data_IF_383540546222
#
_entry.id   IF_383540546222
#
_cell.length_a   1.000
_cell.length_b   1.000
_cell.length_c   1.000
_cell.angle_alpha   90.00
_cell.angle_beta   90.00
_cell.angle_gamma   90.00
#
_symmetry.space_group_name_H-M   'P 1'
#
loop_
_entity.id
_entity.type
_entity.pdbx_description
1 polymer ?
#
# COMPACT_ATOMS: atom_id res chain seq x y z
N UNK A 1 -23.77 -46.50 -39.35
CA UNK A 1 -23.62 -46.59 -40.85
C UNK A 1 -22.98 -45.19 -40.73
N UNK A 2 -21.67 -45.09 -41.26
CA UNK A 2 -20.92 -44.90 -42.84
C UNK A 2 -20.60 -43.45 -42.92
N UNK A 3 -19.91 -43.19 -43.38
CA UNK A 3 -18.88 -42.42 -44.39
C UNK A 3 -19.36 -41.06 -44.36
N UNK A 4 -17.89 -40.02 -45.37
CA UNK A 4 -16.60 -40.23 -45.65
C UNK A 4 -16.18 -38.84 -45.14
N UNK A 5 -14.76 -39.01 -45.49
CA UNK A 5 -13.53 -38.42 -45.95
C UNK A 5 -14.13 -37.48 -47.26
N UNK A 6 -13.44 -36.32 -47.08
CA UNK A 6 -12.81 -35.87 -48.21
C UNK A 6 -11.19 -34.89 -47.24
N UNK A 7 -10.37 -35.45 -47.94
CA UNK A 7 -9.37 -34.27 -48.15
C UNK A 7 -8.87 -33.67 -48.87
N UNK A 8 -8.48 -32.24 -48.92
CA UNK A 8 -7.90 -31.35 -50.53
C UNK A 8 -6.73 -31.00 -49.69
N UNK A 9 -5.33 -31.26 -50.61
CA UNK A 9 -4.33 -30.99 -50.90
C UNK A 9 -4.01 -30.06 -52.02
N UNK A 10 -3.56 -29.55 -51.69
CA UNK A 10 -3.11 -28.43 -53.04
C UNK A 10 -2.39 -26.78 -52.58
N UNK A 11 -1.18 -27.15 -52.53
CA UNK A 11 0.02 -26.96 -53.27
C UNK A 11 0.48 -25.86 -53.97
N UNK A 12 1.40 -25.17 -52.75
CA UNK A 12 2.58 -24.52 -53.68
C UNK A 12 2.24 -23.22 -54.30
N UNK A 13 2.94 -22.64 -54.37
CA UNK A 13 3.83 -21.49 -55.13
C UNK A 13 5.21 -20.65 -54.12
N UNK A 14 6.04 -20.76 -54.49
CA UNK A 14 7.28 -19.88 -54.24
C UNK A 14 7.50 -19.14 -54.99
N UNK A 15 7.61 -17.44 -55.09
CA UNK A 15 8.50 -16.26 -55.43
C UNK A 15 9.11 -16.01 -54.81
N UNK A 16 10.32 -16.07 -55.47
CA UNK A 16 11.79 -15.34 -54.75
C UNK A 16 12.19 -14.36 -55.68
N UNK A 17 11.99 -13.39 -55.55
CA UNK A 17 12.59 -12.21 -56.07
C UNK A 17 13.46 -11.65 -55.35
N UNK A 18 14.89 -11.80 -55.81
CA UNK A 18 16.22 -11.37 -55.40
C UNK A 18 16.37 -10.02 -55.98
N UNK A 19 16.65 -8.86 -55.07
CA UNK A 19 16.98 -7.67 -55.42
C UNK A 19 18.39 -7.17 -55.11
N UNK A 20 19.46 -7.39 -55.60
CA UNK A 20 20.59 -6.64 -55.06
C UNK A 20 20.40 -5.43 -55.65
N UNK A 21 21.04 -4.61 -54.68
CA UNK A 21 20.83 -3.24 -54.92
C UNK A 21 22.05 -2.95 -53.92
N UNK A 22 23.36 -2.34 -54.02
CA UNK A 22 24.09 -1.88 -53.18
C UNK A 22 23.75 -0.20 -53.49
N UNK A 23 24.66 0.22 -51.97
CA UNK A 23 24.66 2.09 -51.95
C UNK A 23 24.19 2.66 -51.40
N UNK A 24 24.83 2.81 -49.91
CA UNK A 24 24.95 4.35 -49.19
C UNK A 24 24.93 3.90 -48.10
N UNK A 25 25.69 4.27 -47.29
CA UNK A 25 25.61 4.61 -45.81
C UNK A 25 24.88 5.47 -45.21
N UNK A 26 23.80 5.40 -44.40
CA UNK A 26 23.23 6.16 -43.48
C UNK A 26 23.17 5.78 -42.02
N UNK A 27 23.76 6.47 -41.45
CA UNK A 27 23.44 6.21 -40.10
C UNK A 27 21.71 6.82 -39.44
N UNK A 28 20.82 6.05 -40.06
CA UNK A 28 19.65 6.12 -39.41
C UNK A 28 19.31 5.23 -38.14
N UNK A 29 19.79 5.60 -36.92
CA UNK A 29 19.97 5.15 -35.26
C UNK A 29 18.44 5.17 -35.13
N UNK A 30 17.88 3.74 -35.72
CA UNK A 30 16.70 2.97 -35.37
C UNK A 30 16.26 3.29 -34.21
N UNK A 31 15.92 4.34 -33.43
CA UNK A 31 14.81 4.13 -32.64
C UNK A 31 13.59 3.17 -32.44
N UNK A 32 13.95 2.14 -31.97
CA UNK A 32 13.18 1.15 -31.88
C UNK A 32 12.12 1.75 -30.55
N UNK A 33 10.57 1.83 -30.97
CA UNK A 33 10.38 2.22 -30.29
C UNK A 33 9.17 0.65 -29.75
N UNK A 34 10.14 0.54 -28.74
CA UNK A 34 9.51 -0.36 -27.82
C UNK A 34 8.08 -0.08 -27.53
N UNK A 35 7.35 -0.58 -27.69
CA UNK A 35 5.68 0.02 -26.89
C UNK A 35 5.98 -0.88 -25.95
N UNK A 36 7.20 -0.98 -24.80
CA UNK A 36 7.42 -1.39 -23.73
C UNK A 36 5.97 -1.08 -22.55
N UNK A 37 4.89 -1.63 -22.48
CA UNK A 37 3.96 -1.20 -21.49
C UNK A 37 4.40 -0.86 -19.85
N UNK A 38 4.50 0.14 -19.46
CA UNK A 38 5.51 0.82 -18.40
C UNK A 38 5.21 0.23 -16.75
N UNK A 39 6.09 -0.24 -16.07
CA UNK A 39 5.62 -1.04 -14.83
C UNK A 39 4.76 -0.80 -14.56
N UNK A 40 4.27 -1.02 -13.37
CA UNK A 40 3.36 -0.77 -12.65
C UNK A 40 3.99 -1.09 -11.05
N UNK A 41 4.03 0.54 -9.92
CA UNK A 41 4.20 0.11 -8.59
C UNK A 41 3.00 0.47 -7.92
N UNK A 42 2.51 -0.73 -7.67
CA UNK A 42 0.97 -0.74 -6.96
C UNK A 42 1.36 -0.93 -5.51
N UNK A 43 1.23 0.79 -4.60
CA UNK A 43 1.25 0.90 -3.26
C UNK A 43 0.07 0.78 -2.22
N UNK A 44 -0.16 -0.27 -1.51
CA UNK A 44 -1.19 -0.62 -0.24
C UNK A 44 -1.13 0.44 0.65
N UNK A 45 -2.11 1.30 0.89
CA UNK A 45 -2.30 2.16 2.05
C UNK A 45 -3.87 2.11 2.71
N UNK A 46 -3.76 2.27 4.01
CA UNK A 46 -5.17 2.90 4.22
C UNK A 46 -5.28 4.22 4.29
N UNK A 47 -6.81 4.10 3.87
CA UNK A 47 -7.18 5.00 2.93
C UNK A 47 -7.66 6.63 4.19
N UNK A 48 -7.94 6.15 5.61
CA UNK A 48 -8.38 6.83 6.41
C UNK A 48 -7.37 6.89 7.97
N UNK A 49 -5.76 7.01 7.10
CA UNK A 49 -5.09 7.35 7.59
C UNK A 49 -3.81 8.97 7.65
N UNK A 50 -5.10 9.96 7.57
CA UNK A 50 -4.16 11.21 7.19
C UNK A 50 -3.12 11.73 8.34
N UNK A 51 -2.01 12.76 8.37
CA UNK A 51 -1.92 12.48 7.16
C UNK A 51 -0.56 11.98 6.42
N UNK A 52 -0.87 10.80 6.07
CA UNK A 52 0.42 9.54 5.64
C UNK A 52 -0.37 9.06 4.53
N UNK A 53 -1.44 8.63 4.51
CA UNK A 53 -2.54 8.81 3.26
C UNK A 53 -3.25 8.53 3.77
N UNK A 54 -4.48 9.44 2.75
CA UNK A 54 -6.01 9.71 2.96
C UNK A 54 -6.51 9.87 1.65
N UNK A 55 -8.17 10.29 2.10
CA UNK A 55 -8.91 10.82 0.29
C UNK A 55 -8.83 12.26 1.06
N UNK A 56 -8.48 13.17 -0.60
CA UNK A 56 -8.23 14.78 -0.24
C UNK A 56 -9.82 15.23 -0.46
N UNK A 57 -9.22 16.48 0.10
CA UNK A 57 -11.15 17.48 -0.17
C UNK A 57 -11.70 17.20 -1.64
N UNK A 58 -10.68 17.28 -2.50
CA UNK A 58 -11.03 16.56 -4.11
C UNK A 58 -11.54 15.45 -4.61
N UNK A 59 -11.18 14.42 -3.81
CA UNK A 59 -11.86 12.82 -3.71
C UNK A 59 -10.59 11.88 -4.22
N UNK A 60 -9.45 13.01 -4.42
CA UNK A 60 -8.14 11.79 -4.77
C UNK A 60 -7.52 11.51 -3.76
N UNK A 61 -6.78 10.49 -3.47
CA UNK A 61 -5.68 10.23 -2.70
C UNK A 61 -4.33 10.76 -2.56
N UNK A 62 -4.28 11.52 -1.20
CA UNK A 62 -2.92 12.52 -1.36
C UNK A 62 -2.60 11.98 0.21
N UNK A 63 -1.35 12.35 0.70
CA UNK A 63 -0.76 12.18 2.02
C UNK A 63 0.72 12.16 1.63
N UNK A 64 1.30 12.40 2.71
CA UNK A 64 3.30 12.32 3.24
C UNK A 64 4.05 10.93 2.18
N UNK A 65 3.07 9.88 3.01
CA UNK A 65 3.78 8.55 2.29
C UNK A 65 3.64 7.99 0.79
N UNK A 66 2.33 8.84 0.49
CA UNK A 66 1.68 8.61 -1.06
C UNK A 66 2.85 9.80 -2.27
N UNK A 67 2.98 11.10 -1.50
CA UNK A 67 3.71 11.41 -1.80
C UNK A 67 5.14 11.06 -2.49
N UNK A 68 5.93 10.80 -1.48
CA UNK A 68 6.99 9.80 -1.65
C UNK A 68 7.33 8.45 -2.14
N UNK A 69 6.01 7.62 -2.16
CA UNK A 69 5.87 6.41 -2.84
C UNK A 69 5.83 7.03 -4.70
N UNK A 70 4.91 7.76 -5.08
CA UNK A 70 5.23 8.36 -6.21
C UNK A 70 5.84 9.27 -6.51
N UNK A 71 6.88 9.51 -5.82
CA UNK A 71 8.34 9.87 -6.23
C UNK A 71 9.29 9.06 -6.46
N UNK A 72 9.09 8.12 -5.64
CA UNK A 72 9.91 6.49 -6.24
C UNK A 72 9.63 6.10 -7.40
N UNK A 73 8.29 5.96 -7.59
CA UNK A 73 7.59 5.54 -8.93
C UNK A 73 8.42 6.17 -10.19
N UNK A 74 7.98 7.17 -9.77
CA UNK A 74 8.44 8.68 -10.96
C UNK A 74 10.37 8.21 -11.50
N UNK A 75 10.95 8.19 -10.36
CA UNK A 75 12.60 7.72 -10.34
C UNK A 75 13.17 6.82 -10.47
N UNK A 76 11.95 5.22 -10.35
CA UNK A 76 12.10 4.38 -11.16
C UNK A 76 11.44 3.88 -12.66
N UNK A 77 11.19 4.71 -13.30
CA UNK A 77 10.16 4.83 -14.63
C UNK A 77 8.88 3.78 -14.64
N UNK A 78 8.25 3.86 -13.28
CA UNK A 78 7.05 2.70 -13.14
C UNK A 78 5.81 3.75 -12.93
N UNK A 79 4.69 3.84 -13.60
CA UNK A 79 3.35 3.57 -13.08
C UNK A 79 3.13 3.82 -11.76
N UNK A 80 3.07 5.05 -11.15
CA UNK A 80 2.20 5.13 -9.51
C UNK A 80 0.59 5.14 -9.59
N UNK A 81 0.69 3.40 -8.75
CA UNK A 81 -0.49 3.16 -8.68
C UNK A 81 -1.13 2.94 -7.14
N UNK A 82 -1.78 4.31 -6.42
CA UNK A 82 -2.54 3.81 -4.98
C UNK A 82 -3.63 2.87 -5.01
N UNK A 83 -3.28 2.30 -4.33
CA UNK A 83 -4.29 1.09 -3.79
C UNK A 83 -4.83 1.09 -2.62
N UNK A 84 -6.13 1.52 -1.79
CA UNK A 84 -6.93 1.52 -0.62
C UNK A 84 -6.63 -0.01 -0.47
N UNK A 85 -6.37 -0.07 1.07
CA UNK A 85 -6.62 -1.88 1.40
C UNK A 85 -7.66 -1.35 2.96
N UNK A 86 -7.93 -2.64 3.14
CA UNK A 86 -8.29 -3.04 4.89
C UNK A 86 -6.94 -3.42 5.62
N UNK A 87 -7.01 -2.56 6.56
CA UNK A 87 -5.32 -2.66 7.12
C UNK A 87 -5.23 -3.79 7.93
N UNK A 88 -5.89 -4.99 8.17
CA UNK A 88 -5.98 -6.35 8.56
C UNK A 88 -5.61 -7.14 7.87
N UNK A 89 -6.27 -6.87 6.64
CA UNK A 89 -6.04 -7.45 4.98
C UNK A 89 -4.32 -7.17 4.54
N UNK A 90 -3.56 -6.44 5.10
CA UNK A 90 -2.34 -6.17 4.07
C UNK A 90 -1.46 -7.42 4.02
N UNK A 91 -1.25 -7.85 4.66
CA UNK A 91 -0.43 -9.43 4.78
C UNK A 91 -1.37 -10.10 3.48
N UNK A 92 -2.47 -10.18 3.40
CA UNK A 92 -3.35 -11.35 1.97
C UNK A 92 -2.91 -10.01 1.06
N UNK A 93 -2.59 -9.00 1.40
CA UNK A 93 -2.71 -8.25 -0.22
C UNK A 93 -1.00 -8.52 -1.04
N UNK A 94 -0.19 -8.35 0.32
CA UNK A 94 1.15 -8.14 -0.43
C UNK A 94 1.68 -9.60 -0.65
N UNK A 95 1.20 -10.70 0.02
CA UNK A 95 1.16 -12.39 -0.27
C UNK A 95 0.67 -12.39 -1.65
N UNK A 96 -0.41 -12.39 -1.98
CA UNK A 96 -0.72 -13.04 -2.95
C UNK A 96 -0.72 -11.62 -3.95
N UNK A 97 0.37 -10.85 -4.33
CA UNK A 97 0.60 -9.38 -5.39
C UNK A 97 -0.12 -8.88 -5.70
N UNK A 98 -1.45 -8.57 -4.57
CA UNK A 98 -2.26 -7.67 -5.25
C UNK A 98 -2.24 -5.76 -5.02
N UNK A 99 -0.23 -5.78 -4.12
CA UNK A 99 -0.10 -4.39 -4.21
C UNK A 99 1.33 -5.12 -4.08
N UNK A 100 2.60 -4.43 -4.20
CA UNK A 100 4.16 -4.47 -4.26
C UNK A 100 4.60 -4.21 -3.56
N UNK A 101 4.13 -2.87 -2.51
CA UNK A 101 4.24 -2.81 -1.19
C UNK A 101 3.40 -2.41 -0.46
N UNK A 102 3.81 -2.13 1.26
CA UNK A 102 2.60 -1.53 1.89
C UNK A 102 3.54 0.08 2.31
N UNK A 103 2.80 1.07 1.89
CA UNK A 103 3.41 2.03 2.49
C UNK A 103 2.25 3.22 2.90
N UNK A 104 2.50 3.35 4.52
CA UNK A 104 1.54 3.72 5.31
C UNK A 104 1.85 4.44 6.59
N UNK A 105 3.07 5.14 7.26
CA UNK A 105 3.58 4.84 8.25
C UNK A 105 3.47 3.53 8.87
N UNK A 106 4.07 2.48 8.19
CA UNK A 106 3.81 1.22 8.91
C UNK A 106 5.05 0.97 9.48
N UNK A 107 4.70 0.98 10.74
CA UNK A 107 5.86 0.56 12.27
C UNK A 107 6.57 -1.10 12.02
N UNK A 108 7.81 -0.56 11.89
CA UNK A 108 8.59 -1.84 11.89
C UNK A 108 8.72 -2.53 13.32
N UNK A 109 9.19 -2.16 14.40
CA UNK A 109 8.92 -2.43 15.30
C UNK A 109 8.08 -4.31 16.18
N UNK A 110 8.68 -5.00 16.29
CA UNK A 110 8.20 -6.22 16.42
C UNK A 110 7.08 -6.74 14.87
N UNK A 111 8.08 -6.53 14.03
CA UNK A 111 7.37 -7.28 12.52
C UNK A 111 9.02 -7.22 12.24
N UNK A 112 10.22 -6.80 12.74
CA UNK A 112 11.20 -7.33 12.24
C UNK A 112 11.60 -8.42 10.83
N UNK A 113 11.04 -9.43 11.56
CA UNK A 113 11.48 -10.61 10.96
C UNK A 113 10.39 -11.02 9.82
N UNK A 114 8.93 -10.14 9.65
CA UNK A 114 7.88 -10.23 9.12
C UNK A 114 7.92 -9.85 7.74
N UNK A 115 8.63 -9.07 7.38
CA UNK A 115 8.82 -8.09 6.10
C UNK A 115 10.23 -7.58 5.77
N UNK A 116 10.41 -7.56 4.15
CA UNK A 116 11.38 -6.79 3.81
C UNK A 116 11.31 -5.57 4.24
N UNK A 117 11.93 -4.61 5.11
CA UNK A 117 11.54 -3.18 4.95
C UNK A 117 12.94 -1.97 4.70
N UNK A 118 12.25 -1.40 4.32
CA UNK A 118 13.54 0.07 3.35
C UNK A 118 13.72 0.46 5.04
N UNK A 119 15.01 1.40 5.07
CA UNK A 119 15.59 1.94 6.09
C UNK A 119 14.27 3.02 6.87
N UNK A 120 14.08 3.11 8.13
CA UNK A 120 13.51 3.45 8.55
C UNK A 120 13.37 5.57 8.25
N UNK A 121 12.48 6.18 7.77
CA UNK A 121 12.05 7.02 7.08
C UNK A 121 11.42 8.50 8.56
N UNK A 122 10.55 7.50 9.41
CA UNK A 122 9.93 8.43 10.53
C UNK A 122 10.33 7.84 12.04
N UNK A 123 10.19 8.60 12.55
CA UNK A 123 9.79 7.71 14.43
C UNK A 123 8.72 7.83 14.29
N UNK A 124 7.78 7.08 15.56
CA UNK A 124 7.01 6.54 15.50
C UNK A 124 6.62 6.16 17.15
N UNK A 125 5.45 7.01 17.74
CA UNK A 125 4.83 6.88 18.66
C UNK A 125 3.75 6.38 19.02
N UNK A 126 3.56 5.13 19.33
CA UNK A 126 1.83 5.13 19.95
C UNK A 126 1.50 6.15 21.00
N UNK A 127 0.31 6.45 20.98
CA UNK A 127 0.01 7.20 21.70
C UNK A 127 -1.72 7.45 21.92
N UNK A 128 -2.63 7.64 23.58
CA UNK A 128 -3.60 7.44 23.63
C UNK A 128 -4.18 9.12 23.26
N UNK A 129 -5.26 8.83 22.60
CA UNK A 129 -6.04 10.12 22.31
C UNK A 129 -7.33 10.53 22.86
N UNK A 130 -7.81 11.34 23.99
CA UNK A 130 -8.66 11.58 24.05
C UNK A 130 -9.14 12.98 24.24
N UNK A 131 -10.39 13.28 24.57
CA UNK A 131 -10.97 14.33 24.93
C UNK A 131 -10.72 15.55 25.67
N UNK A 132 -10.38 16.54 25.23
CA UNK A 132 -9.73 17.77 25.93
C UNK A 132 -9.97 18.20 27.29
N UNK A 133 -11.72 17.62 27.85
CA UNK A 133 -11.83 17.88 28.60
C UNK A 133 -12.41 16.49 29.88
N UNK A 134 -12.35 15.26 28.82
CA UNK A 134 -12.03 14.13 29.69
C UNK A 134 -11.85 14.16 31.00
N UNK A 135 -10.90 14.64 31.93
CA UNK A 135 -9.94 14.75 32.71
C UNK A 135 -8.76 14.04 32.35
N UNK A 136 -8.61 12.93 31.89
CA UNK A 136 -8.03 12.16 31.65
C UNK A 136 -6.23 12.32 31.33
N UNK A 137 -5.45 12.51 32.04
CA UNK A 137 -4.42 12.93 32.06
C UNK A 137 -3.14 12.10 32.08
N UNK A 138 -3.30 10.73 32.42
CA UNK A 138 -2.47 9.99 32.32
C UNK A 138 -2.88 8.74 32.16
N UNK A 139 -2.00 7.64 31.88
CA UNK A 139 -2.57 6.19 31.60
C UNK A 139 -3.16 5.39 32.73
N UNK A 140 -2.97 5.68 33.76
CA UNK A 140 -3.29 5.13 35.27
C UNK A 140 -5.02 5.71 35.00
N UNK A 141 -5.48 6.96 34.68
CA UNK A 141 -6.83 7.35 34.40
C UNK A 141 -7.53 6.39 33.32
N UNK A 142 -7.20 5.53 32.70
CA UNK A 142 -7.88 4.89 32.18
C UNK A 142 -8.31 3.85 32.49
N UNK A 143 -8.17 3.11 33.48
CA UNK A 143 -8.78 2.15 34.17
C UNK A 143 -10.00 2.30 34.39
N UNK A 144 -10.76 1.21 33.83
CA UNK A 144 -12.26 1.10 33.54
C UNK A 144 -13.10 1.69 32.86
N UNK A 145 -11.80 1.85 31.20
CA UNK A 145 -12.77 2.83 30.08
C UNK A 145 -12.77 2.16 29.08
N UNK A 146 -13.13 2.38 28.06
CA UNK A 146 -13.96 1.62 27.03
C UNK A 146 -12.05 2.25 26.20
N UNK A 147 -11.65 1.94 25.17
CA UNK A 147 -10.06 2.22 24.64
C UNK A 147 -10.48 1.76 23.20
N UNK A 148 -10.87 2.47 22.27
CA UNK A 148 -11.02 1.84 20.78
C UNK A 148 -9.55 1.68 20.26
N UNK A 149 -9.19 0.85 19.25
CA UNK A 149 -7.89 1.05 18.75
C UNK A 149 -8.02 -0.18 17.01
N UNK A 150 -7.72 0.49 16.14
CA UNK A 150 -7.54 -0.54 14.71
C UNK A 150 -6.88 -2.42 15.02
N UNK A 151 -7.65 -3.23 14.25
CA UNK A 151 -7.15 -4.27 14.34
C UNK A 151 -5.88 -4.65 13.70
N UNK A 152 -5.05 -5.63 14.04
CA UNK A 152 -3.65 -5.50 14.11
C UNK A 152 -2.85 -4.31 13.94
N UNK A 153 -3.14 -3.06 14.31
CA UNK A 153 -2.42 -2.02 14.27
C UNK A 153 -1.17 -2.31 15.20
N UNK A 154 -0.18 -1.32 15.74
CA UNK A 154 1.03 -1.48 16.41
C UNK A 154 0.50 -0.66 17.50
N UNK A 155 -0.75 -0.34 17.91
CA UNK A 155 -0.93 0.11 19.19
C UNK A 155 -1.67 -0.70 19.70
N UNK A 156 -2.14 -1.63 19.20
CA UNK A 156 -3.23 -3.27 19.68
C UNK A 156 -1.74 -3.87 19.89
N UNK A 157 -0.72 -3.76 19.47
CA UNK A 157 0.24 -5.03 20.22
C UNK A 157 0.80 -4.44 21.10
N UNK A 158 0.82 -3.14 21.28
CA UNK A 158 1.19 -2.30 22.59
C UNK A 158 0.24 -1.95 23.79
N UNK A 159 -0.56 -2.18 23.35
CA UNK A 159 -1.70 -2.47 24.57
C UNK A 159 -2.09 -4.03 24.80
N UNK A 160 -1.69 -5.10 23.98
CA UNK A 160 -1.43 -6.19 24.27
C UNK A 160 -0.60 -6.98 25.18
N UNK A 161 0.61 -6.12 24.96
CA UNK A 161 1.79 -6.23 25.95
C UNK A 161 1.56 -5.49 27.13
N UNK A 162 1.02 -4.65 27.73
CA UNK A 162 0.79 -3.84 29.30
C UNK A 162 -0.25 -4.84 29.47
N UNK A 163 -0.11 -6.12 30.19
CA UNK A 163 -0.68 -6.93 31.00
C UNK A 163 -1.60 -6.59 32.02
N UNK A 164 -1.11 -5.25 32.90
CA UNK A 164 -1.53 -4.55 34.05
C UNK A 164 -2.64 -3.64 33.33
N UNK A 165 -2.35 -3.11 32.34
CA UNK A 165 -3.66 -2.09 31.94
C UNK A 165 -4.79 -2.68 31.32
N UNK A 166 -4.53 -3.50 30.25
CA UNK A 166 -5.31 -4.58 29.43
C UNK A 166 -6.12 -5.04 30.51
N UNK A 167 -5.82 -5.91 31.64
CA UNK A 167 -7.01 -6.59 32.66
C UNK A 167 -7.59 -5.24 32.86
N UNK A 168 -7.91 -3.97 33.05
CA UNK A 168 -8.09 -2.81 33.90
C UNK A 168 -9.06 -2.33 32.27
N UNK A 169 -9.09 -2.12 31.01
CA UNK A 169 -9.59 -1.77 29.82
C UNK A 169 -10.58 -2.46 29.46
N UNK A 170 -11.80 -2.14 28.74
CA UNK A 170 -12.62 -2.97 28.00
C UNK A 170 -12.00 -2.80 26.66
N UNK A 171 -12.06 -3.28 26.06
CA UNK A 171 -11.36 -3.47 24.85
C UNK A 171 -12.89 -3.79 23.57
N UNK A 172 -13.19 -2.48 22.71
CA UNK A 172 -13.42 -3.12 21.63
C UNK A 172 -13.14 -3.06 20.41
N UNK A 173 -12.48 -4.23 19.68
CA UNK A 173 -11.78 -4.22 17.88
C UNK A 173 -13.25 -3.38 17.57
N UNK A 174 -12.65 -2.09 17.73
CA UNK A 174 -13.47 -1.14 16.81
C UNK A 174 -12.56 -0.64 15.59
N UNK A 175 -13.19 -0.57 14.10
CA UNK A 175 -12.65 -0.53 12.98
C UNK A 175 -12.60 1.15 13.17
N UNK A 176 -11.10 1.64 12.93
CA UNK A 176 -10.81 3.30 12.89
C UNK A 176 -11.96 3.83 12.89
N UNK A 177 -12.43 5.08 13.81
CA UNK A 177 -13.49 5.77 13.30
C UNK A 177 -12.49 6.86 13.57
N UNK A 178 -11.77 7.43 12.72
CA UNK A 178 -11.70 8.44 12.45
C UNK A 178 -12.32 9.81 12.13
N UNK A 179 -12.76 9.75 13.13
CA UNK A 179 -13.93 10.73 13.47
C UNK A 179 -13.42 12.36 13.13
N UNK A 180 -13.65 13.11 12.39
CA UNK A 180 -13.39 14.34 12.10
C UNK A 180 -13.22 14.98 12.77
N UNK A 181 -12.83 15.31 14.22
CA UNK A 181 -12.83 16.40 15.23
C UNK A 181 -11.82 16.32 15.99
N UNK A 182 -10.44 16.64 15.20
CA UNK A 182 -8.71 16.56 15.79
C UNK A 182 -8.76 17.94 16.32
N UNK A 183 -9.71 18.69 16.55
CA UNK A 183 -9.55 19.97 17.58
C UNK A 183 -9.97 19.76 18.37
N UNK A 184 -10.29 19.27 19.44
CA UNK A 184 -10.55 18.55 20.45
C UNK A 184 -10.13 17.47 21.56
N UNK A 185 -8.85 17.29 20.89
CA UNK A 185 -8.23 15.98 21.23
C UNK A 185 -6.95 16.65 21.93
N UNK A 186 -6.86 15.91 23.04
CA UNK A 186 -5.29 15.58 23.85
C UNK A 186 -4.52 14.57 23.94
N UNK A 187 -3.42 14.89 23.66
CA UNK A 187 -2.56 13.40 23.07
C UNK A 187 -1.89 13.16 24.53
N UNK A 188 -1.64 11.95 25.44
CA UNK A 188 -1.14 11.35 26.14
C UNK A 188 0.01 10.53 25.69
N UNK A 189 1.00 11.00 26.16
CA UNK A 189 2.35 10.26 25.58
C UNK A 189 2.77 9.00 26.36
N UNK A 190 2.88 7.72 25.35
CA UNK A 190 3.76 6.50 25.47
C UNK A 190 3.02 5.18 26.25
N UNK A 191 2.92 4.13 25.08
CA UNK A 191 3.10 3.21 25.13
C UNK A 191 3.81 2.58 25.23
#
# INVERSE_FOLDING_TARGET
MKKKIALIMALALSVTTVFAGCGAKDDQKQRESGSGTQKTFTVGFDQDFPPMGFVGDDGEYTGFDLDLAKEVADRLDMKFVPKPISWDAKDMELSSGGIDCIWNGFTMTGREDKYTWSEPYLNNEQVFVVKKDSGIKTQADLAGKVVDVQTDSSAQKALEQQEKLQKELERTEAMSVYEKEYSDCTYICGI
#
